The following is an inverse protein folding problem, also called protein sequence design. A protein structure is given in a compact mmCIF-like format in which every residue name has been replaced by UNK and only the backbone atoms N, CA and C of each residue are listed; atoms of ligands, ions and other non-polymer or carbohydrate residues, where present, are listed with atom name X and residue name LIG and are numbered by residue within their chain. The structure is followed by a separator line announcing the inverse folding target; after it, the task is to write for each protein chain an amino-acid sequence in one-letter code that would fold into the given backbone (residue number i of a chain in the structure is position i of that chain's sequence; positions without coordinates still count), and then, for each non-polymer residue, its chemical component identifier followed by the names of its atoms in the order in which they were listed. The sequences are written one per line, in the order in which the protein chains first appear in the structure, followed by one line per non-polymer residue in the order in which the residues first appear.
data_IF_140247928323
#
_entry.id   IF_140247928323
#
_cell.length_a   1.000
_cell.length_b   1.000
_cell.length_c   1.000
_cell.angle_alpha   90.00
_cell.angle_beta   90.00
_cell.angle_gamma   90.00
#
_symmetry.space_group_name_H-M   'P 1'
#
loop_
_entity.id
_entity.type
_entity.pdbx_description
1 polymer ?
#
# COMPACT_ATOMS: atom_id res chain seq x y z
N UNK A 1 -0.08 14.65 14.42
CA UNK A 1 0.14 13.51 13.07
C UNK A 1 0.80 14.06 12.10
N UNK A 2 1.60 13.22 11.15
CA UNK A 2 1.80 13.93 9.66
C UNK A 2 1.32 13.23 8.78
N UNK A 3 0.97 13.65 7.90
CA UNK A 3 0.44 12.98 6.64
C UNK A 3 1.44 12.23 6.33
N UNK A 4 0.71 11.12 5.41
CA UNK A 4 1.83 10.00 4.78
C UNK A 4 1.08 9.65 3.22
N UNK A 5 1.97 9.82 2.24
CA UNK A 5 1.15 8.70 0.83
C UNK A 5 2.18 7.58 1.13
N UNK A 6 1.51 6.69 1.30
CA UNK A 6 2.36 5.03 0.69
C UNK A 6 1.57 4.67 -0.96
N UNK A 7 2.72 4.34 -1.82
CA UNK A 7 2.49 3.21 -3.13
C UNK A 7 3.07 2.20 -2.59
N UNK A 8 1.90 1.09 -2.61
CA UNK A 8 2.67 -0.50 -2.60
C UNK A 8 2.39 -1.20 -4.05
N UNK A 9 3.75 -1.94 -4.25
CA UNK A 9 3.90 -2.30 -5.50
C UNK A 9 3.45 -3.84 -5.30
N UNK A 10 2.41 -4.89 -5.50
CA UNK A 10 2.27 -6.00 -5.70
C UNK A 10 2.45 -6.92 -6.77
N UNK A 11 2.67 -8.04 -5.91
CA UNK A 11 3.12 -9.29 -7.22
C UNK A 11 2.13 -9.06 -8.45
N UNK A 12 2.39 -8.84 -9.90
CA UNK A 12 1.44 -9.03 -10.71
C UNK A 12 0.51 -10.51 -10.56
N UNK A 13 1.52 -11.62 -10.27
CA UNK A 13 0.60 -12.85 -10.63
C UNK A 13 -0.86 -12.54 -9.63
N UNK A 14 -0.91 -11.73 -8.67
CA UNK A 14 -2.06 -12.02 -7.42
C UNK A 14 -3.03 -11.82 -8.18
N UNK A 15 -4.60 -12.48 -8.01
CA UNK A 15 -5.80 -11.78 -8.68
C UNK A 15 -6.25 -10.92 -7.80
N UNK A 16 -6.48 -9.76 -8.77
CA UNK A 16 -6.81 -8.52 -8.72
C UNK A 16 -7.98 -8.29 -6.82
N UNK A 17 -8.81 -9.63 -7.36
CA UNK A 17 -9.85 -9.64 -6.41
C UNK A 17 -9.46 -10.18 -5.13
N UNK A 18 -8.12 -10.54 -4.80
CA UNK A 18 -7.67 -10.58 -3.72
C UNK A 18 -6.55 -9.09 -3.30
N UNK A 19 -6.38 -8.29 -3.77
CA UNK A 19 -5.32 -7.46 -3.48
C UNK A 19 -5.82 -6.73 -2.36
N UNK A 20 -6.93 -6.27 -2.61
CA UNK A 20 -8.08 -5.39 -2.03
C UNK A 20 -7.85 -5.73 -0.20
N UNK A 21 -8.59 -7.14 -0.42
CA UNK A 21 -8.53 -7.87 1.31
C UNK A 21 -7.52 -7.63 1.43
N UNK A 22 -6.15 -8.09 1.19
CA UNK A 22 -4.99 -8.18 1.41
C UNK A 22 -4.44 -6.91 2.19
N UNK A 23 -4.02 -5.83 1.15
CA UNK A 23 -4.04 -4.41 1.76
C UNK A 23 -4.41 -4.15 2.97
N UNK A 24 -5.98 -4.44 3.23
CA UNK A 24 -6.77 -4.15 4.34
C UNK A 24 -6.22 -4.84 5.62
N UNK A 25 -5.79 -5.86 5.32
CA UNK A 25 -5.19 -6.97 6.17
C UNK A 25 -3.79 -6.24 6.59
N UNK A 26 -3.11 -5.44 5.92
CA UNK A 26 -1.61 -5.00 6.22
C UNK A 26 -1.56 -3.49 6.54
N UNK A 27 -2.92 -2.58 6.38
CA UNK A 27 -3.16 -1.63 6.86
C UNK A 27 -3.74 -1.93 8.29
N UNK A 28 -4.19 -2.76 8.90
CA UNK A 28 -4.54 -3.20 9.90
C UNK A 28 -3.65 -2.50 11.12
N UNK A 29 -2.05 -3.23 10.70
CA UNK A 29 -1.29 -2.87 11.55
C UNK A 29 -1.03 -1.25 11.84
N UNK A 30 -1.25 -0.32 10.76
CA UNK A 30 -1.03 1.02 10.81
C UNK A 30 -2.94 1.51 11.62
N UNK A 31 -3.23 0.91 11.63
CA UNK A 31 -4.88 1.55 12.43
C UNK A 31 -4.71 0.86 14.31
N UNK A 32 -4.41 -0.71 14.25
CA UNK A 32 -3.77 -0.72 15.71
C UNK A 32 -2.55 -0.17 16.17
N UNK A 33 -1.85 0.50 15.72
CA UNK A 33 -0.61 1.42 15.87
C UNK A 33 -1.31 2.96 16.48
N UNK A 34 -2.35 3.14 16.32
CA UNK A 34 -3.02 4.54 16.51
C UNK A 34 -2.67 5.64 15.11
N UNK A 35 -2.39 4.76 14.12
CA UNK A 35 -3.17 5.53 12.99
C UNK A 35 -4.25 5.72 12.48
N UNK A 36 -4.19 6.46 11.32
CA UNK A 36 -5.88 6.39 10.41
C UNK A 36 -5.68 6.28 9.19
N UNK A 37 -6.01 5.24 8.31
CA UNK A 37 -6.02 5.17 6.89
C UNK A 37 -7.44 5.72 6.06
N UNK A 38 -7.19 7.08 5.61
CA UNK A 38 -8.59 7.51 5.20
C UNK A 38 -8.69 7.11 3.64
N UNK A 39 -7.70 6.64 2.70
CA UNK A 39 -8.01 6.64 1.50
C UNK A 39 -7.36 5.21 1.15
N UNK A 40 -7.67 4.06 0.50
CA UNK A 40 -7.38 3.01 -0.62
C UNK A 40 -7.84 3.43 -2.02
N UNK A 41 -6.66 3.04 -2.98
CA UNK A 41 -7.23 3.14 -4.41
C UNK A 41 -5.95 2.13 -5.06
N UNK A 42 -6.40 1.36 -6.11
CA UNK A 42 -6.18 0.64 -6.44
C UNK A 42 -6.19 0.75 -7.82
N UNK A 43 -4.70 0.87 -8.42
CA UNK A 43 -4.56 1.38 -9.68
C UNK A 43 -4.18 0.20 -10.97
N UNK A 44 -4.53 -0.90 -10.05
CA UNK A 44 -4.83 -2.32 -11.32
C UNK A 44 -3.20 -2.55 -11.30
N UNK A 45 -3.00 -3.82 -12.95
CA UNK A 45 -1.61 -3.94 -13.36
C UNK A 45 -1.31 -2.76 -14.14
N UNK A 46 0.01 -2.23 -13.98
CA UNK A 46 0.83 -1.70 -14.89
C UNK A 46 2.39 -2.12 -15.11
N UNK A 47 3.09 -1.78 -16.29
CA UNK A 47 4.28 -1.84 -16.80
C UNK A 47 5.25 -0.56 -15.51
N UNK A 48 6.17 -1.60 -15.12
CA UNK A 48 7.42 -1.09 -14.18
C UNK A 48 8.08 -0.13 -15.38
N UNK A 49 9.52 0.54 -15.01
CA UNK A 49 10.50 1.34 -15.50
C UNK A 49 11.56 0.32 -15.82
N UNK A 50 11.66 -0.81 -14.86
CA UNK A 50 12.39 -1.82 -14.77
C UNK A 50 11.74 -2.87 -14.05
N UNK A 51 12.26 -4.17 -14.24
CA UNK A 51 12.21 -5.42 -13.66
C UNK A 51 12.10 -5.14 -12.32
N UNK A 52 11.33 -5.60 -11.33
CA UNK A 52 11.50 -6.27 -9.97
C UNK A 52 11.42 -7.53 -9.84
N UNK A 53 12.84 -8.32 -9.18
CA UNK A 53 12.12 -9.76 -9.56
C UNK A 53 11.96 -9.98 -10.29
N UNK A 54 12.32 -9.77 -11.75
CA UNK A 54 12.57 -10.54 -13.23
C UNK A 54 10.54 -10.20 -13.38
N UNK A 55 9.87 -9.17 -13.07
CA UNK A 55 8.92 -9.20 -13.39
C UNK A 55 9.03 -7.85 -14.25
N UNK A 56 8.34 -7.53 -15.23
CA UNK A 56 8.32 -6.30 -15.49
C UNK A 56 7.21 -5.48 -15.51
N UNK A 57 6.08 -5.79 -15.00
CA UNK A 57 4.56 -6.05 -14.47
C UNK A 57 4.48 -5.78 -12.85
N UNK A 58 3.78 -4.97 -12.62
CA UNK A 58 3.52 -5.03 -11.07
C UNK A 58 1.95 -3.98 -10.88
N UNK A 59 1.08 -4.75 -9.54
CA UNK A 59 0.21 -4.21 -9.30
C UNK A 59 -0.19 -3.08 -8.01
N UNK A 60 -0.12 -1.64 -9.07
CA UNK A 60 -0.26 -0.42 -8.71
C UNK A 60 -1.39 -0.27 -7.44
N UNK A 61 -1.21 -0.22 -5.80
CA UNK A 61 -2.14 0.18 -4.92
C UNK A 61 -1.81 1.35 -3.99
N UNK A 62 -2.04 2.22 -3.97
CA UNK A 62 -1.91 3.67 -3.22
C UNK A 62 -2.89 3.67 -1.95
N UNK A 63 -2.66 4.19 -1.08
CA UNK A 63 -2.67 4.31 0.22
C UNK A 63 -2.49 5.80 0.50
N UNK A 64 -3.94 6.38 0.22
CA UNK A 64 -3.58 8.28 0.67
C UNK A 64 -4.05 8.78 1.90
N UNK A 65 -3.38 9.50 2.31
CA UNK A 65 -3.33 9.62 3.78
C UNK A 65 -3.54 8.57 4.55
N UNK A 66 -2.50 8.65 5.39
CA UNK A 66 -1.92 7.48 6.93
C UNK A 66 -1.73 8.63 7.47
N UNK A 67 -2.49 9.12 8.72
CA UNK A 67 -1.83 9.85 9.46
C UNK A 67 -1.02 8.91 10.62
N UNK A 68 0.48 8.96 11.06
CA UNK A 68 0.86 8.24 11.98
C UNK A 68 0.77 8.92 12.72
N UNK A 69 1.38 8.48 14.53
CA UNK A 69 1.65 9.05 15.69
C UNK A 69 3.41 8.64 15.49
N UNK A 70 3.83 9.64 15.31
CA UNK A 70 5.45 9.71 15.22
C UNK A 70 6.06 8.55 15.33
N UNK A 71 6.86 8.00 14.96
CA UNK A 71 7.60 6.93 15.34
C UNK A 71 8.97 7.19 16.46
N UNK A 72 9.33 8.62 16.17
CA UNK A 72 10.75 9.25 16.65
C UNK A 72 10.16 9.73 18.17
N UNK A 73 8.98 9.62 18.76
CA UNK A 73 8.76 9.92 20.21
C UNK A 73 9.26 8.87 21.21
N UNK A 74 10.77 9.02 21.59
CA UNK A 74 11.25 8.40 22.49
C UNK A 74 11.98 9.44 23.35
#
# INVERSE_FOLDING_TARGET
MRNYELMVILDPELEERTVAPSLDTYLNVVRNDGGTVENVDVWGRRRLAYEINKNAEGIYAVVIRTKVLRPDAH
#
